data_IF_508314450114
#
_entry.id   IF_508314450114
#
_cell.length_a   1.000
_cell.length_b   1.000
_cell.length_c   1.000
_cell.angle_alpha   90.00
_cell.angle_beta   90.00
_cell.angle_gamma   90.00
#
_symmetry.space_group_name_H-M   'P 1'
#
loop_
_entity.id
_entity.type
_entity.pdbx_description
1 polymer ?
#
# COMPACT_ATOMS: atom_id res chain seq x y z
N UNK A 1 -1.04 0.80 6.70
CA UNK A 1 0.28 -0.48 6.50
C UNK A 1 1.57 0.43 5.91
N UNK A 2 2.57 -0.61 6.18
CA UNK A 2 3.62 -0.18 5.47
C UNK A 2 4.40 -1.69 4.86
N UNK A 3 4.78 -1.60 3.94
CA UNK A 3 5.96 -2.54 3.53
C UNK A 3 7.06 -2.32 3.07
N UNK A 4 8.22 -2.72 3.42
CA UNK A 4 9.34 -2.03 3.33
C UNK A 4 10.47 -3.21 2.37
N UNK A 5 9.53 -3.91 2.29
CA UNK A 5 10.42 -5.56 1.67
C UNK A 5 9.75 -6.11 0.43
N UNK A 6 8.78 -5.13 -0.54
CA UNK A 6 8.64 -4.81 -2.11
C UNK A 6 9.95 -5.41 -2.43
N UNK A 7 9.67 -6.57 -3.58
CA UNK A 7 10.89 -6.81 -4.06
C UNK A 7 10.54 -6.55 -5.80
N UNK A 8 11.30 -6.26 -6.72
CA UNK A 8 11.55 -5.92 -8.20
C UNK A 8 11.53 -7.45 -8.64
N UNK A 9 11.20 -7.87 -9.77
CA UNK A 9 11.41 -8.87 -10.84
C UNK A 9 12.38 -9.64 -10.90
N UNK A 10 13.86 -8.43 -10.89
CA UNK A 10 15.31 -9.58 -10.47
C UNK A 10 15.00 -9.84 -8.80
N UNK A 11 14.23 -9.73 -7.92
CA UNK A 11 14.62 -9.61 -6.78
C UNK A 11 15.38 -9.09 -5.73
N UNK A 12 15.38 -8.23 -6.40
CA UNK A 12 16.25 -6.54 -5.23
C UNK A 12 15.49 -5.86 -4.49
N UNK A 13 15.63 -5.40 -3.25
CA UNK A 13 15.07 -4.72 -2.35
C UNK A 13 14.23 -3.41 -3.31
N UNK A 14 13.10 -2.93 -3.33
CA UNK A 14 12.40 -1.57 -4.10
C UNK A 14 13.36 -0.12 -3.22
N UNK A 15 12.56 -0.90 -2.04
CA UNK A 15 13.27 0.36 -1.09
C UNK A 15 14.53 -0.17 0.13
N UNK A 16 15.46 1.30 0.27
CA UNK A 16 16.38 0.49 1.06
C UNK A 16 16.27 -0.41 2.59
N UNK A 17 15.17 0.81 3.00
CA UNK A 17 15.07 0.32 4.61
C UNK A 17 15.83 0.76 5.60
N UNK A 18 15.88 0.21 6.91
CA UNK A 18 16.72 0.71 8.09
C UNK A 18 16.05 2.19 8.18
N UNK A 19 17.71 3.07 8.17
CA UNK A 19 16.84 4.43 9.01
C UNK A 19 16.58 5.55 7.55
N UNK A 20 16.45 4.65 6.32
CA UNK A 20 15.53 5.64 5.35
C UNK A 20 14.08 5.42 5.09
N UNK A 21 13.68 4.54 6.78
CA UNK A 21 12.16 4.26 6.56
C UNK A 21 11.85 5.41 7.50
N UNK A 22 12.49 6.61 7.97
CA UNK A 22 12.30 7.85 8.81
C UNK A 22 11.59 9.02 7.56
N UNK A 23 11.75 8.66 6.23
CA UNK A 23 11.23 9.17 4.82
C UNK A 23 9.76 9.14 5.05
N UNK A 24 9.20 7.71 5.18
CA UNK A 24 8.38 7.51 4.99
C UNK A 24 7.86 7.90 6.60
N UNK A 25 7.82 7.85 7.33
CA UNK A 25 7.36 7.91 8.30
C UNK A 25 7.42 9.81 8.10
N UNK A 26 8.42 11.00 7.62
CA UNK A 26 7.91 12.05 7.16
C UNK A 26 6.85 12.04 6.51
N UNK A 27 6.51 11.57 5.48
CA UNK A 27 5.26 11.68 4.77
C UNK A 27 3.70 11.30 5.92
N UNK A 28 4.05 10.01 6.39
CA UNK A 28 2.97 10.08 7.43
C UNK A 28 2.74 11.17 8.48
N UNK A 29 3.49 11.37 8.65
CA UNK A 29 3.34 12.74 9.68
C UNK A 29 2.66 14.12 8.71
N UNK A 30 3.41 14.04 7.77
CA UNK A 30 2.63 15.45 6.88
C UNK A 30 1.04 15.11 6.13
N UNK A 31 0.72 13.62 6.00
CA UNK A 31 -0.96 12.95 5.96
C UNK A 31 -1.33 13.46 7.02
N UNK A 32 -1.04 13.45 8.82
CA UNK A 32 -1.76 13.74 9.58
C UNK A 32 -2.22 15.64 9.37
N UNK A 33 -1.31 15.84 9.52
CA UNK A 33 -0.89 17.53 9.24
C UNK A 33 -1.94 17.77 8.44
N UNK A 34 -1.72 17.35 7.00
CA UNK A 34 -2.69 17.70 5.90
C UNK A 34 -1.60 18.63 4.65
N UNK A 35 -0.45 18.62 4.84
CA UNK A 35 0.55 18.64 3.91
C UNK A 35 0.68 18.32 2.56
N UNK A 36 0.34 16.96 2.92
CA UNK A 36 0.25 16.46 1.46
C UNK A 36 -0.77 15.07 1.52
N UNK A 37 -1.45 15.45 0.04
CA UNK A 37 -2.59 14.37 -0.18
C UNK A 37 -2.60 13.07 -0.81
N UNK A 38 -1.41 12.67 -1.16
CA UNK A 38 -1.40 11.25 -1.60
C UNK A 38 -2.33 10.79 -2.81
N UNK A 39 -2.25 9.90 -3.47
CA UNK A 39 -2.56 8.88 -4.35
C UNK A 39 -4.17 8.48 -4.01
N UNK A 40 -5.37 8.60 -4.22
CA UNK A 40 -6.57 7.84 -3.73
C UNK A 40 -5.87 6.16 -4.74
N UNK A 41 -6.11 5.52 -4.04
CA UNK A 41 -6.11 3.91 -4.84
C UNK A 41 -7.81 2.92 -4.15
N UNK A 42 -7.90 1.61 -5.10
CA UNK A 42 -9.01 0.82 -4.45
C UNK A 42 -8.17 0.24 -2.53
N UNK A 43 -6.79 0.47 -2.26
CA UNK A 43 -6.84 0.18 -0.94
C UNK A 43 -6.32 1.35 -0.16
N UNK A 44 -6.70 2.42 -0.37
CA UNK A 44 -6.82 3.75 0.60
C UNK A 44 -5.91 4.56 0.09
N UNK A 45 -4.98 5.38 0.41
CA UNK A 45 -4.13 6.51 0.18
C UNK A 45 -2.83 6.07 0.08
N UNK A 46 -1.85 6.18 -0.98
CA UNK A 46 -0.57 5.73 -1.18
C UNK A 46 0.25 7.16 -1.62
N UNK A 47 1.18 7.26 -1.11
CA UNK A 47 2.15 8.15 -1.47
C UNK A 47 2.29 8.54 -2.87
N UNK A 48 2.44 9.96 -3.71
CA UNK A 48 2.96 9.82 -5.07
C UNK A 48 4.53 9.94 -4.69
N UNK A 49 4.89 9.84 -6.23
CA UNK A 49 6.26 9.61 -5.98
C UNK A 49 7.35 10.95 -5.53
N UNK A 50 6.29 12.28 -6.14
CA UNK A 50 6.83 13.51 -5.98
C UNK A 50 6.93 13.67 -4.61
N UNK A 51 5.64 13.27 -3.63
CA UNK A 51 5.53 13.22 -1.89
C UNK A 51 6.61 12.96 -1.35
N UNK A 52 7.89 11.84 -1.93
CA UNK A 52 8.76 11.17 -1.09
C UNK A 52 9.85 12.03 -0.80
N UNK A 53 10.50 12.45 0.15
CA UNK A 53 11.78 12.88 -0.18
C UNK A 53 12.70 12.09 -0.22
N UNK A 54 13.27 11.44 -1.54
CA UNK A 54 14.45 11.10 -2.21
C UNK A 54 15.80 11.52 -1.96
N UNK A 55 16.29 12.66 -1.52
CA UNK A 55 17.25 13.90 -1.17
C UNK A 55 18.01 13.30 -0.46
N UNK A 56 19.27 12.77 -1.22
CA UNK A 56 20.56 12.13 -0.95
C UNK A 56 20.52 10.68 -0.63
N UNK A 57 19.22 10.12 -1.47
CA UNK A 57 19.22 8.77 -1.05
C UNK A 57 19.60 7.74 -2.37
N UNK A 58 20.30 6.78 -1.84
CA UNK A 58 20.77 6.11 -3.29
C UNK A 58 20.21 4.73 -3.64
N UNK A 59 18.91 5.63 -4.44
CA UNK A 59 17.86 4.91 -4.74
C UNK A 59 17.50 5.29 -6.18
N UNK A 60 17.00 4.57 -7.14
CA UNK A 60 16.12 5.04 -8.21
C UNK A 60 14.69 5.50 -8.39
N UNK A 61 14.08 6.60 -8.78
CA UNK A 61 12.82 6.74 -9.06
C UNK A 61 11.82 5.89 -9.14
N UNK A 62 12.49 5.12 -10.34
CA UNK A 62 11.82 3.97 -10.82
C UNK A 62 11.43 3.15 -9.68
N UNK A 63 12.73 2.86 -8.92
CA UNK A 63 12.34 1.34 -8.18
C UNK A 63 11.34 2.18 -6.35
N UNK A 64 11.70 3.52 -6.25
CA UNK A 64 9.67 4.08 -5.82
C UNK A 64 9.07 3.89 -5.82
N UNK A 65 8.80 4.32 -7.36
CA UNK A 65 7.70 4.36 -7.68
C UNK A 65 7.15 2.88 -7.93
N UNK A 66 7.80 1.71 -8.79
CA UNK A 66 7.60 0.56 -8.35
C UNK A 66 7.06 -0.03 -6.72
N UNK A 67 7.80 0.29 -5.48
CA UNK A 67 7.34 -0.12 -4.34
C UNK A 67 6.03 0.79 -4.12
N UNK A 68 5.65 1.48 -4.70
CA UNK A 68 4.39 2.46 -4.44
C UNK A 68 3.31 1.78 -5.10
N UNK A 69 3.70 1.13 -6.23
CA UNK A 69 2.44 0.47 -7.47
C UNK A 69 1.40 0.36 -6.76
N UNK A 70 0.25 0.01 -7.29
CA UNK A 70 -1.08 -0.32 -6.57
C UNK A 70 -1.42 -1.63 -8.11
N UNK A 71 -1.17 -2.85 -7.95
CA UNK A 71 -1.44 -3.23 -8.93
C UNK A 71 -2.99 -3.99 -8.86
N UNK A 72 -3.87 -3.71 -9.17
CA UNK A 72 -5.35 -4.03 -9.09
C UNK A 72 -5.01 -6.03 -9.13
N UNK A 73 -5.05 -6.17 -10.52
CA UNK A 73 -4.81 -7.53 -10.62
C UNK A 73 -4.26 -8.22 -9.68
N UNK A 74 -3.30 -7.99 -8.84
CA UNK A 74 -2.34 -8.08 -7.53
C UNK A 74 -3.45 -8.34 -6.04
N UNK A 75 -3.82 -6.84 -5.99
CA UNK A 75 -5.23 -7.11 -5.27
C UNK A 75 -5.85 -8.43 -5.18
N UNK A 76 -6.29 -8.35 -6.40
CA UNK A 76 -7.68 -9.75 -7.07
C UNK A 76 -6.93 -11.08 -6.52
N UNK A 77 -6.28 -11.32 -6.76
CA UNK A 77 -5.44 -12.30 -6.02
C UNK A 77 -5.30 -12.46 -4.39
N UNK A 78 -5.67 -11.59 -3.88
CA UNK A 78 -5.22 -11.40 -2.85
C UNK A 78 -6.66 -11.53 -1.83
N UNK A 79 -7.73 -10.99 -2.41
CA UNK A 79 -9.15 -11.25 -1.96
C UNK A 79 -9.77 -12.78 -1.54
N UNK A 80 -9.37 -14.08 -2.04
CA UNK A 80 -9.73 -14.96 -1.97
C UNK A 80 -9.15 -15.21 -0.65
N UNK A 81 -7.66 -15.03 -0.27
CA UNK A 81 -7.18 -14.96 0.67
C UNK A 81 -7.74 -14.62 2.15
N UNK A 82 -8.18 -12.98 1.89
CA UNK A 82 -8.94 -12.79 2.63
C UNK A 82 -10.02 -13.20 2.99
N UNK A 83 -10.72 -13.90 2.02
CA UNK A 83 -12.31 -14.67 2.35
C UNK A 83 -11.85 -15.70 3.31
N UNK A 84 -10.58 -16.45 3.04
CA UNK A 84 -10.75 -17.95 3.65
C UNK A 84 -10.31 -17.38 4.86
N UNK A 85 -9.60 -16.42 5.50
CA UNK A 85 -9.01 -16.33 6.70
C UNK A 85 -10.19 -15.42 7.55
N UNK A 86 -11.08 -14.77 6.98
CA UNK A 86 -12.52 -14.37 7.60
C UNK A 86 -13.45 -15.53 7.56
N UNK A 87 -13.39 -16.54 6.77
CA UNK A 87 -14.21 -17.75 7.24
C UNK A 87 -13.61 -18.51 8.17
N UNK A 88 -12.37 -18.46 8.80
CA UNK A 88 -11.80 -18.98 9.68
C UNK A 88 -12.24 -18.17 11.18
N UNK A 89 -12.35 -17.02 10.88
CA UNK A 89 -12.92 -16.27 11.83
C UNK A 89 -14.10 -16.49 12.07
N UNK A 90 -14.44 -17.13 11.30
CA UNK A 90 -16.19 -17.52 11.78
C UNK A 90 -17.25 -15.89 12.11
N UNK A 91 -18.11 -16.71 13.26
CA UNK A 91 -19.30 -15.87 13.69
C UNK A 91 -18.88 -14.56 14.58
N UNK A 92 -17.41 -14.73 15.17
CA UNK A 92 -16.98 -13.89 16.07
C UNK A 92 -16.70 -12.32 14.95
N UNK A 93 -16.08 -12.71 13.73
CA UNK A 93 -15.85 -11.69 12.72
C UNK A 93 -17.19 -10.29 12.66
N UNK A 94 -16.11 -8.98 13.06
CA UNK A 94 -17.44 -7.72 13.21
C UNK A 94 -18.11 -7.64 11.75
N UNK A 95 -19.20 -7.50 11.51
CA UNK A 95 -19.66 -7.12 10.44
C UNK A 95 -18.85 -5.98 9.61
N UNK A 96 -18.70 -4.59 10.52
CA UNK A 96 -17.88 -3.94 9.66
C UNK A 96 -16.16 -4.42 9.09
N UNK A 97 -16.01 -5.49 9.48
CA UNK A 97 -14.90 -5.91 8.22
C UNK A 97 -15.32 -6.26 7.55
N UNK A 98 -16.69 -7.07 7.35
CA UNK A 98 -16.88 -7.64 6.22
C UNK A 98 -17.39 -6.59 5.36
N UNK A 99 -18.14 -5.30 5.86
CA UNK A 99 -18.09 -4.27 5.53
C UNK A 99 -16.85 -3.42 4.49
N UNK A 100 -16.06 -3.67 5.08
CA UNK A 100 -14.72 -2.77 4.53
C UNK A 100 -14.11 -3.61 3.55
N UNK A 101 -14.02 -5.20 3.98
CA UNK A 101 -13.59 -6.30 2.59
C UNK A 101 -14.69 -6.31 1.22
N UNK A 102 -16.07 -6.16 1.30
CA UNK A 102 -17.08 -5.94 0.54
C UNK A 102 -17.06 -4.28 -0.43
N UNK A 103 -16.27 -3.40 0.40
CA UNK A 103 -15.92 -2.57 -0.59
C UNK A 103 -14.51 -2.15 -0.78
N UNK A 104 -13.82 -3.01 -0.46
CA UNK A 104 -12.76 -3.17 -1.72
C UNK A 104 -12.58 -4.07 -2.57
N UNK A 105 -13.82 -4.66 -2.83
CA UNK A 105 -13.99 -5.62 -3.77
C UNK A 105 -14.46 -4.89 -4.97
N UNK A 106 -15.69 -3.86 -4.69
CA UNK A 106 -16.47 -2.54 -5.42
C UNK A 106 -15.18 -2.02 -5.95
N UNK A 107 -14.15 -1.57 -5.13
CA UNK A 107 -12.83 -0.55 -5.53
C UNK A 107 -12.47 -0.86 -6.63
N UNK A 108 -11.69 -2.23 -6.28
CA UNK A 108 -11.24 -3.05 -7.52
C UNK A 108 -12.04 -3.66 -8.18
N UNK A 109 -13.08 -3.72 -8.52
CA UNK A 109 -14.13 -4.00 -9.58
C UNK A 109 -13.98 -2.79 -10.91
N UNK A 110 -14.12 -1.35 -9.80
CA UNK A 110 -14.30 -0.44 -10.68
C UNK A 110 -12.28 0.28 -11.15
N UNK A 111 -11.90 -0.66 -10.53
CA UNK A 111 -10.10 -0.32 -11.12
C UNK A 111 -10.06 -0.96 -11.92
N UNK A 112 -10.66 -0.52 -13.26
CA UNK A 112 -9.95 -1.30 -14.76
C UNK A 112 -8.20 -0.20 -15.00
#
# INVERSE_FOLDING_TARGET
FVNWFRRGDDGRFLWPGFGENSRVLKWIVERVEGTVEGISTPIGVVPAIGDMDLGGLDVTESDVAEALRVVAAEWRAELPLIEEWFDFLGEKLPTTLRDEFESLKQRLAEAD
#
